data_IF_922276486268
#
_entry.id   IF_922276486268
#
_cell.length_a   1.000
_cell.length_b   1.000
_cell.length_c   1.000
_cell.angle_alpha   90.00
_cell.angle_beta   90.00
_cell.angle_gamma   90.00
#
_symmetry.space_group_name_H-M   'P 1'
#
loop_
_entity.id
_entity.type
_entity.pdbx_description
1 polymer ?
#
# COMPACT_ATOMS: atom_id res chain seq x y z
N UNK A 1 8.32 -10.05 27.14
CA UNK A 1 8.39 -9.61 25.86
C UNK A 1 7.18 -8.92 25.14
N UNK A 2 6.23 -10.40 24.69
CA UNK A 2 5.04 -9.71 23.96
C UNK A 2 4.49 -8.64 24.21
N UNK A 3 4.38 -8.52 25.79
CA UNK A 3 3.41 -7.65 26.48
C UNK A 3 3.82 -6.19 26.48
N UNK A 4 5.50 -6.28 26.36
CA UNK A 4 5.81 -4.79 26.03
C UNK A 4 5.92 -4.31 24.69
N UNK A 5 5.40 -4.92 23.84
CA UNK A 5 5.26 -4.71 22.57
C UNK A 5 3.97 -4.41 22.48
N UNK A 6 2.73 -5.11 22.70
CA UNK A 6 1.38 -4.71 22.39
C UNK A 6 1.17 -3.56 22.83
N UNK A 7 0.80 -2.71 21.97
CA UNK A 7 0.05 -1.12 22.58
C UNK A 7 1.10 0.13 22.60
N UNK A 8 2.25 -0.44 22.24
CA UNK A 8 3.21 0.43 21.45
C UNK A 8 2.69 1.34 20.56
N UNK A 9 3.66 2.72 20.17
CA UNK A 9 2.80 3.19 19.39
C UNK A 9 4.42 3.19 18.02
N UNK A 10 4.12 3.05 16.96
CA UNK A 10 5.21 2.89 16.05
C UNK A 10 4.51 3.89 14.78
N UNK A 11 5.36 5.03 15.00
CA UNK A 11 4.98 5.79 13.85
C UNK A 11 3.35 6.37 13.94
N UNK A 12 2.79 6.02 14.70
CA UNK A 12 1.39 6.34 14.99
C UNK A 12 0.35 5.17 14.85
N UNK A 13 1.13 3.96 14.23
CA UNK A 13 0.08 2.64 14.75
C UNK A 13 0.11 2.36 15.75
N UNK A 14 -1.11 1.54 16.66
CA UNK A 14 -0.78 0.83 17.76
C UNK A 14 0.09 -0.23 17.28
N UNK A 15 0.22 -1.40 18.36
CA UNK A 15 0.19 -2.82 18.18
C UNK A 15 -0.31 -3.31 18.91
N UNK A 16 -1.41 -4.16 17.84
CA UNK A 16 -2.18 -4.97 18.68
C UNK A 16 -2.17 -6.60 18.58
N UNK A 17 -1.21 -6.98 18.20
CA UNK A 17 -0.73 -8.43 18.26
C UNK A 17 0.92 -8.69 17.91
N UNK A 18 1.41 -9.54 18.45
CA UNK A 18 2.72 -9.50 18.01
C UNK A 18 2.89 -11.40 17.39
N UNK A 19 3.56 -11.26 16.52
CA UNK A 19 3.84 -12.59 15.86
C UNK A 19 5.07 -13.04 17.04
N UNK A 20 4.77 -14.67 16.89
CA UNK A 20 5.99 -15.43 17.94
C UNK A 20 6.52 -16.19 17.34
N UNK A 21 7.99 -16.15 16.86
CA UNK A 21 8.70 -17.43 16.50
C UNK A 21 9.89 -17.27 16.60
N UNK A 22 10.48 -18.65 15.99
CA UNK A 22 11.85 -18.98 16.40
C UNK A 22 12.58 -18.13 15.83
N UNK A 23 14.03 -17.49 16.54
CA UNK A 23 15.02 -16.76 15.94
C UNK A 23 16.06 -17.51 15.24
N UNK A 24 16.10 -17.00 13.79
CA UNK A 24 16.79 -17.28 12.90
C UNK A 24 18.43 -17.46 12.83
N UNK A 25 19.06 -18.44 12.66
CA UNK A 25 20.34 -17.99 12.57
C UNK A 25 20.91 -17.54 11.29
N UNK A 26 21.11 -16.23 10.80
CA UNK A 26 21.29 -15.44 9.91
C UNK A 26 23.13 -15.74 9.94
N UNK A 27 23.52 -16.25 8.31
CA UNK A 27 24.47 -16.29 7.71
C UNK A 27 24.21 -15.05 6.53
N UNK A 28 23.60 -14.79 5.98
CA UNK A 28 23.55 -14.17 4.90
C UNK A 28 22.02 -13.88 4.69
N UNK A 29 21.70 -12.41 3.92
CA UNK A 29 20.56 -12.02 3.73
C UNK A 29 20.78 -11.38 2.79
N UNK A 30 19.54 -12.05 2.04
CA UNK A 30 19.10 -11.62 0.32
C UNK A 30 17.99 -11.08 0.62
N UNK A 31 17.69 -10.14 -0.75
CA UNK A 31 16.34 -9.85 -1.10
C UNK A 31 15.98 -10.47 -2.34
N UNK A 32 14.52 -10.62 -2.13
CA UNK A 32 13.87 -11.21 -2.91
C UNK A 32 12.07 -10.45 -3.10
N UNK A 33 12.00 -9.99 -3.90
CA UNK A 33 10.60 -9.48 -4.14
C UNK A 33 9.98 -9.20 -6.29
N UNK A 34 8.90 -9.33 -6.21
CA UNK A 34 8.27 -8.57 -7.11
C UNK A 34 7.44 -7.29 -7.27
N UNK A 35 7.25 -6.61 -8.31
CA UNK A 35 6.04 -5.60 -7.96
C UNK A 35 5.69 -5.11 -9.72
N UNK A 36 4.75 -4.18 -10.12
CA UNK A 36 3.91 -3.64 -11.60
C UNK A 36 5.20 -2.31 -11.70
N UNK A 37 5.66 -2.85 -12.30
CA UNK A 37 6.52 -2.21 -13.94
C UNK A 37 5.45 -1.34 -14.77
N UNK A 38 4.90 -0.31 -14.03
CA UNK A 38 4.00 0.72 -15.00
C UNK A 38 4.72 0.98 -16.43
N UNK A 39 5.85 1.62 -16.47
CA UNK A 39 6.53 1.95 -17.91
C UNK A 39 6.41 0.86 -18.75
N UNK A 40 7.06 -0.74 -18.93
CA UNK A 40 7.05 -1.65 -18.92
C UNK A 40 5.41 -2.33 -19.32
N UNK A 41 4.05 -1.95 -18.43
CA UNK A 41 3.40 -2.80 -18.17
C UNK A 41 3.69 -4.24 -18.15
N UNK A 42 4.42 -4.62 -17.09
CA UNK A 42 4.47 -5.75 -16.62
C UNK A 42 4.82 -5.90 -15.42
N UNK A 43 4.56 -7.45 -14.93
CA UNK A 43 5.38 -7.51 -13.36
C UNK A 43 6.83 -7.88 -13.61
N UNK A 44 7.64 -7.71 -12.98
CA UNK A 44 9.35 -7.68 -12.40
C UNK A 44 9.34 -8.48 -11.05
N UNK A 45 10.16 -9.16 -11.46
CA UNK A 45 11.18 -9.85 -10.18
C UNK A 45 12.10 -9.46 -10.04
N UNK A 46 12.42 -8.89 -8.97
CA UNK A 46 13.85 -8.48 -8.60
C UNK A 46 14.54 -9.33 -7.76
N UNK A 47 15.62 -9.56 -7.78
CA UNK A 47 16.07 -10.04 -6.62
C UNK A 47 18.13 -9.51 -6.57
N UNK A 48 18.57 -9.07 -5.26
CA UNK A 48 20.11 -8.59 -4.89
C UNK A 48 20.12 -9.89 -3.73
N UNK A 49 21.67 -9.94 -3.63
CA UNK A 49 22.63 -10.35 -2.92
C UNK A 49 22.16 -9.37 -1.47
N UNK A 50 22.44 -8.27 -1.09
CA UNK A 50 21.92 -7.21 -0.37
C UNK A 50 20.77 -6.83 -0.05
N UNK A 51 20.52 -8.15 1.11
CA UNK A 51 19.19 -8.50 2.01
C UNK A 51 19.43 -7.07 3.34
N UNK A 52 18.54 -7.16 4.23
CA UNK A 52 18.33 -6.45 5.23
C UNK A 52 18.50 -5.10 5.37
N UNK A 53 18.06 -4.48 3.94
CA UNK A 53 18.57 -2.62 3.92
C UNK A 53 17.19 -2.31 3.03
N UNK A 54 17.29 -1.22 3.03
CA UNK A 54 15.72 -0.35 2.00
C UNK A 54 16.42 -0.99 0.68
N UNK A 55 15.41 -1.52 -0.17
CA UNK A 55 15.79 -2.26 -1.60
C UNK A 55 15.83 -0.55 -2.38
N UNK A 56 15.25 0.11 -1.96
CA UNK A 56 15.16 1.46 -2.96
C UNK A 56 16.73 2.27 -2.59
N UNK A 57 17.06 2.45 -1.67
CA UNK A 57 18.56 2.72 -1.46
C UNK A 57 19.87 2.08 -2.56
N UNK A 58 19.68 0.35 -2.31
CA UNK A 58 20.36 -0.26 -2.97
C UNK A 58 19.95 0.17 -4.90
N UNK A 59 18.52 0.52 -4.94
CA UNK A 59 18.84 0.76 -6.46
C UNK A 59 19.30 2.35 -6.51
N UNK A 60 19.13 3.14 -6.09
CA UNK A 60 20.03 4.22 -6.35
C UNK A 60 21.59 4.14 -5.86
N UNK A 61 21.86 3.65 -4.70
CA UNK A 61 23.12 3.25 -4.97
C UNK A 61 24.25 2.46 -5.73
N UNK A 62 23.64 1.31 -5.94
CA UNK A 62 23.74 0.19 -6.63
C UNK A 62 23.19 -0.43 -7.58
N UNK A 63 22.48 0.11 -8.40
CA UNK A 63 21.07 -0.39 -9.38
C UNK A 63 21.80 -1.41 -10.47
N UNK A 64 23.05 -1.96 -10.44
CA UNK A 64 23.54 -3.34 -11.08
C UNK A 64 23.52 -4.47 -10.10
N UNK A 65 23.48 -4.01 -9.02
CA UNK A 65 23.45 -5.36 -7.57
C UNK A 65 21.85 -5.95 -7.71
N UNK A 66 20.96 -5.32 -8.71
CA UNK A 66 19.97 -5.61 -8.12
C UNK A 66 19.68 -6.61 -9.61
N UNK A 67 19.66 -8.09 -9.72
CA UNK A 67 19.26 -8.77 -10.90
C UNK A 67 17.45 -8.72 -11.44
N UNK A 68 16.81 -8.25 -12.41
CA UNK A 68 15.70 -8.02 -13.12
C UNK A 68 15.73 -9.22 -14.20
N UNK A 69 13.61 -9.76 -13.64
CA UNK A 69 13.38 -10.74 -15.02
C UNK A 69 11.89 -9.95 -14.86
N UNK A 70 11.51 -9.62 -16.31
CA UNK A 70 10.24 -9.72 -16.90
C UNK A 70 9.55 -10.78 -17.51
N UNK A 71 8.84 -11.56 -16.48
CA UNK A 71 7.98 -13.03 -16.72
C UNK A 71 7.09 -12.47 -17.88
N UNK A 72 6.73 -13.54 -18.74
CA UNK A 72 5.59 -12.99 -19.45
C UNK A 72 4.10 -13.42 -18.91
N UNK A 73 3.42 -12.98 -18.58
CA UNK A 73 2.07 -12.89 -18.11
C UNK A 73 1.31 -14.10 -18.40
N UNK A 74 1.43 -14.85 -19.21
CA UNK A 74 0.74 -15.97 -19.62
C UNK A 74 1.40 -16.85 -19.43
N UNK A 75 2.92 -17.16 -19.51
CA UNK A 75 3.61 -18.64 -19.02
C UNK A 75 3.73 -18.27 -17.80
N UNK A 76 4.07 -17.30 -17.63
CA UNK A 76 5.09 -17.34 -16.39
C UNK A 76 6.22 -17.47 -16.42
N UNK A 77 7.30 -17.03 -14.97
CA UNK A 77 8.42 -17.08 -15.49
C UNK A 77 9.11 -18.83 -15.77
N UNK A 78 9.99 -19.19 -16.29
CA UNK A 78 10.36 -20.63 -16.76
C UNK A 78 12.04 -20.65 -16.13
N UNK A 79 12.10 -21.82 -16.08
CA UNK A 79 13.10 -22.30 -14.75
C UNK A 79 14.38 -21.98 -15.39
N UNK A 80 14.90 -22.07 -16.45
CA UNK A 80 16.04 -21.29 -17.33
C UNK A 80 16.36 -19.81 -16.77
N UNK A 81 14.95 -19.38 -17.00
CA UNK A 81 15.12 -17.49 -16.76
C UNK A 81 15.12 -17.55 -15.21
N UNK A 82 14.76 -18.14 -14.52
CA UNK A 82 14.93 -18.23 -12.43
C UNK A 82 16.02 -18.35 -12.84
N UNK A 83 16.65 -19.19 -12.94
CA UNK A 83 18.18 -19.65 -12.90
C UNK A 83 19.22 -18.84 -13.33
N UNK A 84 19.14 -18.08 -14.42
CA UNK A 84 19.94 -16.71 -15.16
C UNK A 84 19.56 -15.66 -13.95
N UNK A 85 18.24 -15.01 -13.16
CA UNK A 85 18.15 -14.40 -13.00
C UNK A 85 19.18 -14.29 -11.37
N UNK A 86 19.03 -15.82 -10.67
CA UNK A 86 19.49 -16.14 -10.05
C UNK A 86 21.56 -16.01 -9.49
N UNK A 87 21.63 -16.47 -11.28
CA UNK A 87 23.23 -16.27 -11.09
C UNK A 87 23.46 -14.53 -11.42
N UNK A 88 22.96 -14.18 -12.12
CA UNK A 88 22.89 -12.51 -11.94
C UNK A 88 23.17 -12.03 -10.86
N UNK A 89 22.11 -12.39 -10.16
CA UNK A 89 22.19 -11.85 -8.66
C UNK A 89 23.74 -11.89 -7.98
N UNK A 90 24.42 -13.00 -8.35
CA UNK A 90 25.80 -13.13 -7.85
C UNK A 90 25.32 -14.82 -6.67
N UNK A 91 23.70 -15.54 -7.00
CA UNK A 91 24.07 -15.95 -6.06
C UNK A 91 23.56 -17.69 -6.79
N UNK A 92 24.28 -17.69 -7.71
CA UNK A 92 24.52 -19.25 -8.28
C UNK A 92 24.46 -20.61 -7.10
N UNK A 93 25.14 -20.43 -6.17
CA UNK A 93 25.56 -21.09 -5.15
C UNK A 93 24.16 -22.16 -4.23
N UNK A 94 23.47 -20.82 -4.43
CA UNK A 94 21.63 -20.90 -4.10
C UNK A 94 20.59 -21.62 -5.03
N UNK A 95 21.15 -21.87 -6.51
CA UNK A 95 20.13 -21.67 -7.33
C UNK A 95 19.09 -22.61 -7.66
N UNK A 96 18.74 -23.68 -6.37
CA UNK A 96 17.80 -24.74 -6.67
C UNK A 96 16.83 -24.30 -5.66
N UNK A 97 17.39 -24.02 -4.28
CA UNK A 97 16.27 -23.57 -3.43
C UNK A 97 15.56 -21.81 -3.94
N UNK A 98 16.59 -20.77 -4.25
CA UNK A 98 16.07 -19.76 -4.54
C UNK A 98 15.07 -19.70 -5.91
N UNK A 99 15.57 -20.60 -6.46
CA UNK A 99 14.22 -20.67 -7.90
C UNK A 99 12.98 -21.27 -7.30
N UNK A 100 13.13 -22.61 -6.86
CA UNK A 100 11.65 -23.26 -5.52
C UNK A 100 10.99 -21.94 -5.04
N UNK A 101 11.51 -21.07 -4.47
CA UNK A 101 11.71 -19.71 -3.37
C UNK A 101 10.68 -18.76 -4.38
N UNK A 102 10.92 -18.11 -5.38
CA UNK A 102 10.94 -17.36 -6.37
C UNK A 102 10.08 -17.89 -6.86
N UNK A 103 9.34 -19.42 -7.53
CA UNK A 103 8.24 -19.51 -8.18
C UNK A 103 7.06 -19.54 -7.41
N UNK A 104 6.98 -19.49 -5.91
CA UNK A 104 6.30 -19.82 -4.77
C UNK A 104 5.85 -18.54 -4.55
N UNK A 105 6.44 -17.31 -4.56
CA UNK A 105 6.64 -15.81 -4.16
C UNK A 105 5.60 -15.70 -5.74
N UNK A 106 6.38 -15.55 -6.73
CA UNK A 106 5.57 -15.13 -8.19
C UNK A 106 4.07 -15.90 -8.39
N UNK A 107 3.48 -16.78 -7.51
CA UNK A 107 2.40 -17.39 -7.54
C UNK A 107 1.48 -16.56 -6.33
N UNK A 108 1.43 -15.67 -5.72
CA UNK A 108 1.36 -14.51 -5.32
C UNK A 108 0.15 -13.69 -6.04
N UNK A 109 0.66 -13.54 -7.39
CA UNK A 109 -0.19 -12.62 -8.81
C UNK A 109 -1.31 -13.35 -8.80
N UNK A 110 -1.29 -14.69 -9.21
CA UNK A 110 -2.32 -15.08 -10.03
C UNK A 110 -3.29 -15.49 -8.27
N UNK A 111 -2.93 -15.80 -7.69
CA UNK A 111 -3.59 -16.85 -6.40
C UNK A 111 -4.01 -15.66 -5.52
N UNK A 112 -3.63 -14.11 -5.41
CA UNK A 112 -3.62 -13.47 -4.53
C UNK A 112 -4.08 -11.91 -4.78
N UNK A 113 -3.93 -11.90 -6.22
CA UNK A 113 -3.84 -10.09 -6.88
C UNK A 113 -2.78 -9.27 -6.51
N UNK A 114 -1.73 -10.05 -6.25
CA UNK A 114 -0.87 -9.19 -5.24
C UNK A 114 -0.42 -7.85 -6.42
N UNK A 115 -0.03 -6.74 -6.10
CA UNK A 115 0.65 -5.59 -6.47
C UNK A 115 2.22 -6.03 -6.74
N UNK A 116 2.64 -6.43 -5.18
CA UNK A 116 3.55 -6.21 -4.85
C UNK A 116 3.92 -7.70 -3.89
N UNK A 117 4.95 -8.09 -3.92
CA UNK A 117 5.36 -8.77 -2.85
C UNK A 117 6.99 -8.72 -2.63
N UNK A 118 7.34 -8.78 -1.26
CA UNK A 118 8.93 -9.00 -1.21
C UNK A 118 9.02 -9.62 -0.12
N UNK A 119 10.43 -10.13 0.04
CA UNK A 119 10.87 -10.82 1.01
C UNK A 119 12.31 -10.14 1.39
N UNK A 120 12.68 -9.29 2.76
CA UNK A 120 13.32 -8.72 3.10
C UNK A 120 13.41 -8.81 4.59
N UNK A 121 14.50 -9.81 5.19
CA UNK A 121 15.33 -10.86 4.53
C UNK A 121 14.79 -12.12 4.07
N UNK A 122 15.16 -12.44 2.78
CA UNK A 122 15.55 -14.05 2.68
C UNK A 122 16.41 -14.23 3.33
N UNK A 123 16.71 -15.21 4.20
CA UNK A 123 17.78 -15.39 5.38
C UNK A 123 18.32 -16.73 4.54
N UNK A 124 19.77 -17.09 4.66
CA UNK A 124 20.39 -18.33 4.42
C UNK A 124 20.50 -18.52 5.59
N UNK A 125 20.55 -19.75 6.54
CA UNK A 125 21.01 -20.13 7.71
C UNK A 125 22.64 -20.94 7.82
N UNK A 126 23.57 -20.99 8.39
CA UNK A 126 24.54 -21.54 8.60
C UNK A 126 24.75 -23.08 7.92
N UNK A 127 23.45 -23.71 7.90
CA UNK A 127 22.87 -24.81 7.50
C UNK A 127 22.88 -24.99 6.08
N UNK A 128 22.87 -23.63 5.35
CA UNK A 128 22.10 -23.26 3.88
C UNK A 128 21.08 -23.38 3.67
N UNK A 129 20.27 -23.53 4.76
CA UNK A 129 18.88 -23.55 4.44
C UNK A 129 18.74 -21.68 3.94
N UNK A 130 17.82 -21.71 3.19
CA UNK A 130 17.00 -20.82 2.53
C UNK A 130 15.40 -20.47 3.02
N UNK A 131 15.30 -19.69 4.01
CA UNK A 131 13.93 -19.06 4.31
C UNK A 131 13.68 -17.72 4.31
N UNK A 132 12.14 -17.44 4.52
CA UNK A 132 11.47 -16.07 3.80
C UNK A 132 11.35 -15.50 5.71
N UNK A 133 12.96 -14.55 6.25
CA UNK A 133 12.67 -14.30 7.11
C UNK A 133 11.86 -12.81 7.78
N UNK A 134 11.54 -11.93 6.71
CA UNK A 134 10.24 -11.08 6.78
C UNK A 134 9.62 -10.88 5.45
N UNK A 135 8.65 -10.90 5.25
CA UNK A 135 7.76 -10.97 4.17
C UNK A 135 6.56 -9.57 4.11
N UNK A 136 6.41 -9.09 2.95
CA UNK A 136 5.26 -8.09 2.49
C UNK A 136 4.50 -8.39 1.04
N UNK A 137 3.07 -8.39 2.43
CA UNK A 137 2.07 -8.83 0.44
C UNK A 137 1.39 -7.46 0.16
N UNK A 138 1.16 -6.78 -1.09
CA UNK A 138 0.39 -6.05 -1.23
C UNK A 138 -0.72 -6.35 -2.08
N UNK A 139 -1.58 -6.15 -1.83
CA UNK A 139 -3.16 -6.80 -3.07
C UNK A 139 -3.97 -5.78 -3.72
N UNK A 140 -4.44 -5.88 -4.97
CA UNK A 140 -5.08 -5.00 -5.26
C UNK A 140 -6.51 -4.84 -5.11
N UNK A 141 -6.74 -3.81 -4.19
CA UNK A 141 -8.18 -3.63 -3.75
C UNK A 141 -9.15 -3.54 -4.48
N UNK A 142 -9.00 -3.58 -6.55
CA UNK A 142 -10.03 -3.74 -6.99
C UNK A 142 -10.29 -5.33 -7.18
N UNK A 143 -9.49 -6.08 -6.42
CA UNK A 143 -9.68 -7.57 -6.59
C UNK A 143 -10.15 -7.96 -5.36
N UNK A 144 -10.31 -6.86 -4.23
CA UNK A 144 -10.95 -7.29 -2.63
C UNK A 144 -12.40 -8.31 -3.10
N UNK A 145 -13.32 -7.83 -3.86
CA UNK A 145 -14.56 -8.17 -4.26
C UNK A 145 -14.68 -10.40 -4.36
N UNK A 146 -13.85 -10.31 -5.00
CA UNK A 146 -13.17 -12.40 -4.77
C UNK A 146 -12.09 -12.89 -3.91
N UNK A 147 -12.04 -11.69 -3.10
CA UNK A 147 -10.80 -12.63 -1.91
C UNK A 147 -11.56 -12.17 -0.63
N UNK A 148 -12.85 -12.45 -0.23
CA UNK A 148 -13.62 -12.37 0.90
C UNK A 148 -12.79 -12.96 1.57
N UNK A 149 -11.88 -13.72 1.54
CA UNK A 149 -11.72 -14.69 2.82
C UNK A 149 -10.53 -13.39 3.28
N UNK A 150 -9.61 -13.29 2.75
CA UNK A 150 -8.70 -11.91 3.05
C UNK A 150 -9.22 -10.91 3.79
N UNK A 151 -10.67 -10.33 3.75
CA UNK A 151 -11.19 -9.27 4.37
C UNK A 151 -11.58 -9.67 5.69
N UNK A 152 -12.24 -11.10 5.68
CA UNK A 152 -12.45 -11.38 6.47
C UNK A 152 -11.35 -11.34 7.89
N UNK A 153 -10.28 -12.03 7.41
CA UNK A 153 -9.33 -13.03 8.54
C UNK A 153 -8.61 -11.28 8.97
N UNK A 154 -8.40 -10.59 7.62
CA UNK A 154 -7.49 -9.22 8.51
C UNK A 154 -7.83 -7.91 7.75
N UNK A 155 -9.33 -7.86 7.25
CA UNK A 155 -9.91 -6.53 7.16
C UNK A 155 -10.46 -6.33 8.64
N UNK A 156 -10.34 -6.52 10.17
CA UNK A 156 -10.74 -6.58 11.33
C UNK A 156 -9.09 -6.09 11.92
N UNK A 157 -8.16 -5.85 11.49
CA UNK A 157 -6.88 -5.84 11.78
C UNK A 157 -6.52 -4.61 11.17
N UNK A 158 -7.28 -4.28 9.99
CA UNK A 158 -7.04 -3.09 9.06
C UNK A 158 -7.25 -1.94 10.29
N UNK A 159 -6.14 -1.78 11.56
CA UNK A 159 -6.04 -0.54 12.12
C UNK A 159 -4.78 0.19 11.40
N UNK A 160 -5.25 1.70 11.06
CA UNK A 160 -4.77 2.65 10.15
C UNK A 160 -5.04 3.99 10.99
N UNK A 161 -5.12 5.29 9.89
CA UNK A 161 -5.62 6.42 10.59
C UNK A 161 -7.32 5.92 10.82
N UNK A 162 -8.08 6.32 11.60
CA UNK A 162 -9.01 6.76 12.45
C UNK A 162 -10.14 6.92 10.93
N UNK A 163 -9.19 8.26 10.52
CA UNK A 163 -10.28 9.06 9.45
C UNK A 163 -10.75 7.85 8.14
N UNK A 164 -9.26 7.62 8.08
CA UNK A 164 -9.85 6.72 6.16
C UNK A 164 -10.58 5.31 6.74
N UNK A 165 -10.36 4.65 7.99
CA UNK A 165 -11.23 3.65 8.56
C UNK A 165 -12.88 4.20 8.52
N UNK A 166 -13.26 4.96 8.93
CA UNK A 166 -14.51 5.83 8.77
C UNK A 166 -14.71 6.20 7.76
N UNK A 167 -13.74 6.81 6.71
CA UNK A 167 -14.36 7.01 5.14
C UNK A 167 -14.32 5.67 4.50
N UNK A 168 -14.28 5.09 4.78
CA UNK A 168 -14.03 3.60 4.23
C UNK A 168 -15.24 2.79 4.11
N UNK A 169 -15.81 2.89 5.58
CA UNK A 169 -16.94 2.76 6.22
C UNK A 169 -18.44 3.46 5.00
N UNK A 170 -17.83 4.91 4.85
CA UNK A 170 -18.84 5.63 4.17
C UNK A 170 -18.55 5.34 2.39
N UNK A 171 -17.87 4.55 2.22
CA UNK A 171 -17.24 4.08 0.76
C UNK A 171 -16.98 5.44 0.34
N UNK A 172 -16.04 6.30 0.99
CA UNK A 172 -15.11 7.50 0.35
C UNK A 172 -13.75 7.09 0.18
N UNK A 173 -13.35 7.72 -1.00
CA UNK A 173 -11.99 7.81 -0.98
C UNK A 173 -11.11 9.08 -0.32
N UNK A 174 -10.42 8.41 0.75
CA UNK A 174 -9.67 9.51 1.86
C UNK A 174 -8.53 9.05 1.74
N UNK A 175 -8.05 10.04 2.39
CA UNK A 175 -6.64 10.14 2.69
C UNK A 175 -5.79 11.10 3.62
N UNK A 176 -5.20 10.88 5.27
CA UNK A 176 -5.36 12.05 5.61
C UNK A 176 -3.38 12.21 5.48
N UNK A 177 -3.50 14.32 5.93
CA UNK A 177 -2.28 14.61 5.80
C UNK A 177 -2.45 15.44 6.66
N UNK A 178 -1.05 15.66 6.67
CA UNK A 178 -0.67 16.96 7.77
C UNK A 178 -0.93 17.96 7.64
N UNK A 179 -2.40 18.76 7.82
CA UNK A 179 -2.47 20.09 7.96
C UNK A 179 -3.95 20.17 8.75
N UNK A 180 -4.40 21.77 8.76
CA UNK A 180 -5.13 22.38 8.94
C UNK A 180 -6.18 22.65 8.19
N UNK A 181 -6.51 22.74 6.84
CA UNK A 181 -7.45 22.74 5.93
C UNK A 181 -8.30 21.38 5.63
N UNK A 182 -9.26 20.99 6.06
CA UNK A 182 -10.31 20.13 4.74
C UNK A 182 -10.67 20.02 3.22
N UNK A 183 -10.19 18.92 2.72
CA UNK A 183 -10.19 19.18 1.44
C UNK A 183 -11.76 18.58 0.67
N UNK A 184 -12.39 18.65 0.18
CA UNK A 184 -13.86 17.98 -0.38
C UNK A 184 -13.64 18.38 -1.79
N UNK A 185 -13.61 17.37 -2.80
CA UNK A 185 -13.84 17.03 -4.24
C UNK A 185 -14.25 16.39 -4.87
N UNK A 186 -14.70 16.41 -6.32
CA UNK A 186 -15.43 15.24 -7.08
C UNK A 186 -14.42 15.07 -8.23
N UNK A 187 -13.64 14.13 -7.83
CA UNK A 187 -12.56 13.39 -9.13
C UNK A 187 -11.01 13.14 -8.67
N UNK A 188 -10.39 12.62 -8.36
CA UNK A 188 -9.20 12.28 -8.14
C UNK A 188 -8.21 13.75 -8.36
N UNK A 189 -8.44 13.90 -9.81
CA UNK A 189 -7.48 14.87 -10.36
C UNK A 189 -7.57 15.91 -9.40
N UNK A 190 -9.23 16.28 -9.49
CA UNK A 190 -9.74 17.76 -9.53
C UNK A 190 -9.03 17.96 -7.56
N UNK A 191 -9.40 16.63 -6.92
CA UNK A 191 -8.60 16.28 -5.72
C UNK A 191 -7.19 17.08 -5.07
N UNK A 192 -6.53 16.38 -6.47
CA UNK A 192 -5.19 16.69 -6.39
C UNK A 192 -4.95 17.73 -6.79
N UNK A 193 -5.31 18.70 -7.66
CA UNK A 193 -5.02 19.68 -8.01
C UNK A 193 -5.79 20.91 -6.79
N UNK A 194 -6.43 20.67 -5.92
CA UNK A 194 -6.95 21.58 -5.23
C UNK A 194 -5.96 21.48 -3.49
N UNK A 195 -5.69 20.65 -3.57
CA UNK A 195 -4.28 20.16 -2.80
C UNK A 195 -2.97 21.17 -2.68
N UNK A 196 -3.02 21.03 -4.47
CA UNK A 196 -1.57 22.00 -4.89
C UNK A 196 -2.15 23.04 -4.93
N UNK A 197 -3.38 23.90 -5.02
CA UNK A 197 -3.79 24.86 -5.32
C UNK A 197 -3.90 25.87 -3.57
N UNK A 198 -4.19 25.00 -2.82
CA UNK A 198 -4.62 25.42 -1.28
C UNK A 198 -2.21 25.51 -0.64
N UNK A 199 -1.67 24.75 -0.94
CA UNK A 199 -0.48 24.74 -0.70
C UNK A 199 0.32 25.50 -1.48
N UNK A 200 -0.09 26.22 -2.35
CA UNK A 200 0.65 27.33 -3.29
C UNK A 200 0.35 28.48 -3.00
N UNK A 201 -1.18 28.32 -2.17
CA UNK A 201 -1.67 29.61 -1.78
C UNK A 201 -1.29 30.15 0.02
N UNK A 202 -0.45 28.87 0.30
CA UNK A 202 0.15 28.63 1.78
C UNK A 202 -0.71 28.42 2.85
N UNK A 203 -1.48 27.25 2.43
CA UNK A 203 -2.46 26.34 3.31
C UNK A 203 -1.93 25.54 3.37
N UNK A 204 -2.16 24.50 4.21
CA UNK A 204 -1.98 23.44 4.83
C UNK A 204 -3.37 22.16 4.42
N UNK A 205 -3.22 21.11 3.46
CA UNK A 205 -4.42 20.26 3.32
C UNK A 205 -4.54 19.26 4.59
N UNK A 206 -5.06 18.70 5.32
CA UNK A 206 -5.23 18.27 6.03
C UNK A 206 -5.65 16.93 5.36
N UNK A 207 -6.59 16.73 4.23
CA UNK A 207 -6.99 15.27 3.86
C UNK A 207 -6.88 15.33 2.14
N UNK A 208 -6.99 14.20 1.32
CA UNK A 208 -7.77 14.04 0.25
C UNK A 208 -8.69 13.61 0.88
N UNK A 209 -10.13 13.91 -0.02
CA UNK A 209 -11.29 13.46 0.19
C UNK A 209 -12.04 13.46 -0.99
N UNK A 210 -12.03 12.28 -2.07
CA UNK A 210 -12.81 12.35 -3.85
C UNK A 210 -14.43 11.63 -3.34
N UNK A 211 -15.12 12.35 -3.80
CA UNK A 211 -16.53 11.85 -3.49
C UNK A 211 -17.25 11.64 -4.77
N UNK A 212 -16.53 11.01 -6.13
CA UNK A 212 -16.45 10.71 -7.17
C UNK A 212 -17.62 11.79 -8.24
N UNK A 213 -17.72 11.06 -9.11
CA UNK A 213 -18.68 12.19 -10.15
C UNK A 213 -19.54 11.84 -9.65
N UNK A 214 -20.76 11.43 -8.57
CA UNK A 214 -22.09 11.54 -8.28
C UNK A 214 -22.43 12.17 -7.16
N UNK A 215 -21.74 13.11 -7.09
CA UNK A 215 -22.06 13.67 -5.83
C UNK A 215 -23.23 13.91 -5.07
N UNK A 216 -24.17 13.27 -4.41
CA UNK A 216 -25.52 13.45 -3.59
C UNK A 216 -25.73 13.66 -2.21
N UNK A 217 -26.57 15.00 -1.86
CA UNK A 217 -26.40 15.43 -0.71
C UNK A 217 -25.60 14.34 0.18
N UNK A 218 -26.25 13.32 0.44
CA UNK A 218 -25.63 12.38 1.32
C UNK A 218 -24.53 11.88 1.43
N UNK A 219 -23.36 11.61 0.04
CA UNK A 219 -22.44 11.46 0.48
C UNK A 219 -21.14 12.70 0.48
N UNK A 220 -21.71 14.08 0.73
CA UNK A 220 -21.42 15.48 0.90
C UNK A 220 -21.75 15.53 2.64
N UNK A 221 -22.19 14.70 3.07
CA UNK A 221 -22.71 14.91 4.72
C UNK A 221 -21.70 13.67 4.92
N UNK A 222 -21.13 12.84 4.48
CA UNK A 222 -20.32 11.55 4.99
C UNK A 222 -19.19 12.06 5.11
N UNK A 223 -18.50 12.96 3.92
CA UNK A 223 -17.13 13.10 3.92
C UNK A 223 -17.16 14.51 4.74
N UNK A 224 -18.11 15.02 5.04
CA UNK A 224 -17.96 16.49 6.04
C UNK A 224 -17.96 15.23 7.43
N UNK A 225 -18.74 15.10 7.55
CA UNK A 225 -18.67 13.80 8.88
C UNK A 225 -17.36 13.67 9.01
N UNK A 226 -16.59 12.72 8.22
CA UNK A 226 -15.09 12.32 8.40
C UNK A 226 -13.75 13.53 8.59
N UNK A 227 -14.37 14.46 7.68
CA UNK A 227 -13.05 15.43 7.84
C UNK A 227 -13.05 16.29 9.22
N UNK A 228 -14.43 16.49 9.90
CA UNK A 228 -14.85 17.18 11.26
C UNK A 228 -14.28 16.61 12.29
N UNK A 229 -14.49 14.99 12.01
CA UNK A 229 -13.43 13.94 13.22
C UNK A 229 -12.14 14.76 13.94
N UNK A 230 -11.29 15.34 12.59
CA UNK A 230 -9.71 15.72 12.85
C UNK A 230 -9.85 16.93 13.32
N UNK A 231 -9.71 16.84 14.68
CA UNK A 231 -9.46 18.61 15.58
C UNK A 231 -8.30 19.39 15.05
N UNK A 232 -7.65 19.07 13.79
CA UNK A 232 -6.45 19.82 13.51
C UNK A 232 -7.46 20.73 12.25
N UNK A 233 -8.37 20.40 11.84
CA UNK A 233 -9.26 20.95 10.84
C UNK A 233 -9.93 22.27 11.16
N UNK A 234 -9.72 23.30 10.49
CA UNK A 234 -10.27 24.64 11.04
C UNK A 234 -11.06 25.30 9.73
N UNK A 235 -10.85 24.76 8.81
CA UNK A 235 -11.83 25.10 7.58
C UNK A 235 -12.09 24.26 6.53
N UNK A 236 -13.23 24.27 5.99
CA UNK A 236 -13.06 22.81 4.51
C UNK A 236 -13.21 23.63 3.30
N UNK A 237 -11.84 23.25 2.25
CA UNK A 237 -12.42 23.59 0.95
C UNK A 237 -13.26 22.54 0.22
N UNK A 238 -14.12 22.88 -0.19
CA UNK A 238 -15.39 22.26 -1.44
C UNK A 238 -15.03 22.71 -2.91
N UNK A 239 -14.57 22.08 -3.36
CA UNK A 239 -14.32 22.12 -4.93
C UNK A 239 -14.55 21.21 -5.44
N UNK A 240 -16.14 21.87 -6.31
CA UNK A 240 -16.79 20.45 -6.98
C UNK A 240 -17.43 21.16 -8.43
N UNK A 241 -16.66 20.63 -9.60
CA UNK A 241 -17.05 20.72 -10.67
C UNK A 241 -18.42 20.31 -11.04
N UNK A 242 -19.33 21.11 -11.42
CA UNK A 242 -20.24 20.56 -11.80
C UNK A 242 -20.64 19.81 -13.42
N UNK A 243 -21.58 18.70 -13.39
CA UNK A 243 -21.66 18.30 -15.30
C UNK A 243 -22.75 17.76 -14.57
N UNK A 244 -22.70 16.21 -14.58
CA UNK A 244 -23.93 15.21 -13.69
C UNK A 244 -24.30 15.77 -12.70
N UNK A 245 -23.35 15.99 -11.61
CA UNK A 245 -23.76 16.49 -10.41
C UNK A 245 -24.38 17.74 -10.34
N UNK A 246 -25.25 17.80 -10.14
CA UNK A 246 -26.07 19.31 -9.57
C UNK A 246 -25.93 19.95 -8.30
N UNK A 247 -25.64 21.46 -8.03
CA UNK A 247 -24.74 22.07 -7.28
C UNK A 247 -25.99 22.18 -6.19
N UNK A 248 -27.00 22.11 -6.17
CA UNK A 248 -27.96 21.63 -5.16
C UNK A 248 -28.24 20.75 -4.18
N UNK A 249 -27.79 19.57 -4.47
CA UNK A 249 -27.29 18.72 -3.92
C UNK A 249 -26.00 18.64 -3.06
N UNK A 250 -25.06 19.55 -3.56
CA UNK A 250 -23.88 19.55 -3.24
C UNK A 250 -24.06 20.73 -1.73
N UNK A 251 -25.03 21.51 -2.36
CA UNK A 251 -25.85 22.65 -0.88
C UNK A 251 -26.40 21.78 -0.17
N UNK A 252 -27.58 21.06 -0.29
CA UNK A 252 -28.00 20.07 0.32
C UNK A 252 -27.48 19.34 1.53
N UNK A 253 -26.34 19.06 0.75
CA UNK A 253 -25.55 17.89 1.69
C UNK A 253 -24.63 18.99 3.02
N UNK A 254 -24.37 19.86 2.67
CA UNK A 254 -23.51 21.23 3.49
C UNK A 254 -24.53 21.14 4.10
N UNK A 255 -25.57 21.81 4.12
CA UNK A 255 -26.37 22.50 4.75
C UNK A 255 -27.08 20.98 6.14
N UNK A 256 -27.49 20.15 5.92
CA UNK A 256 -27.54 19.01 6.44
C UNK A 256 -26.88 18.66 7.51
N UNK A 257 -25.47 18.83 6.70
CA UNK A 257 -23.97 18.54 7.83
C UNK A 257 -24.60 19.80 8.59
N UNK A 258 -24.29 20.76 8.79
CA UNK A 258 -24.31 21.36 9.06
C UNK A 258 -25.37 21.70 10.62
N UNK A 259 -26.35 20.63 10.30
CA UNK A 259 -27.38 20.73 11.11
C UNK A 259 -27.41 19.37 11.66
N UNK A 260 -27.21 18.13 11.44
CA UNK A 260 -26.47 17.16 11.90
C UNK A 260 -25.02 17.01 12.87
N UNK A 261 -24.37 17.75 12.23
CA UNK A 261 -22.73 17.42 13.06
C UNK A 261 -22.40 18.94 14.56
#
# INVERSE_FOLDING_TARGET
AADQIIGMDIKGFKVPLVYCEVALEIEREIYLGFTVDRDARANILMLSAKGGMDIEQVAEESPDSIARLYPNPWRGPLDFELTRLVFEAGLGELGRPLTALIKKLYRAIPDYDALTAEINPVVVTKKGEVIAGDAKLEIDDNAAWRHKDLEQRYGALIEGDPYEVEAKKRSLTYVSLDGDIGIIGNGAGLCMSTLDLVQRAGGKPANFCDIGGGAKAEVVENALAVILMNPKVRGVVINVFGGITRGDEVAKGIITARDNL
#
